data_IF_021847298644
#
_entry.id   IF_021847298644
#
_cell.length_a   1.000
_cell.length_b   1.000
_cell.length_c   1.000
_cell.angle_alpha   90.00
_cell.angle_beta   90.00
_cell.angle_gamma   90.00
#
_symmetry.space_group_name_H-M   'P 1'
#
loop_
_entity.id
_entity.type
_entity.pdbx_description
1 polymer ?
#
# COMPACT_ATOMS: atom_id res chain seq x y z
N UNK A 1 14.94 3.57 -10.43
CA UNK A 1 14.42 2.60 -9.95
C UNK A 1 13.65 2.22 -10.52
N UNK A 2 12.18 3.11 -9.54
CA UNK A 2 10.81 2.38 -10.16
C UNK A 2 10.45 1.37 -11.57
N UNK A 3 11.15 2.35 -12.57
CA UNK A 3 10.87 1.62 -14.21
C UNK A 3 11.34 0.44 -14.19
N UNK A 4 12.73 -0.24 -13.84
CA UNK A 4 12.92 -1.21 -13.79
C UNK A 4 12.19 -2.29 -13.06
N UNK A 5 11.56 -2.06 -12.04
CA UNK A 5 10.78 -2.83 -11.00
C UNK A 5 9.77 -2.97 -12.05
N UNK A 6 9.22 -2.32 -12.45
CA UNK A 6 7.83 -2.16 -13.48
C UNK A 6 7.97 -2.44 -14.99
N UNK A 7 9.44 -2.93 -15.76
CA UNK A 7 9.37 -3.64 -16.43
C UNK A 7 9.47 -4.55 -15.93
N UNK A 8 10.52 -5.43 -15.05
CA UNK A 8 10.06 -6.70 -14.73
C UNK A 8 8.98 -7.25 -14.57
N UNK A 9 7.88 -6.92 -14.08
CA UNK A 9 7.04 -7.24 -13.33
C UNK A 9 5.87 -7.21 -14.76
N UNK A 10 5.44 -6.56 -15.35
CA UNK A 10 5.11 -5.83 -16.82
C UNK A 10 5.70 -7.58 -18.02
N UNK A 11 6.75 -8.03 -17.83
CA UNK A 11 7.17 -8.78 -18.60
C UNK A 11 7.49 -10.10 -17.53
N UNK A 12 6.93 -10.38 -16.93
CA UNK A 12 7.13 -11.82 -15.72
C UNK A 12 5.97 -12.32 -17.00
N UNK A 13 5.38 -12.34 -17.32
CA UNK A 13 3.86 -13.07 -17.89
C UNK A 13 5.13 -13.65 -19.11
N UNK A 14 5.60 -12.62 -19.78
CA UNK A 14 6.30 -12.73 -20.86
C UNK A 14 7.05 -13.56 -21.16
N UNK A 15 7.79 -14.28 -20.23
CA UNK A 15 9.36 -15.21 -20.12
C UNK A 15 10.40 -14.51 -19.43
N UNK A 16 9.83 -13.06 -18.97
CA UNK A 16 11.42 -11.94 -18.43
C UNK A 16 12.05 -10.69 -19.84
N UNK A 17 13.05 -10.35 -18.92
CA UNK A 17 13.14 -9.20 -19.76
C UNK A 17 14.60 -9.21 -20.04
N UNK A 18 15.43 -9.13 -21.07
CA UNK A 18 16.76 -9.39 -21.17
C UNK A 18 17.40 -7.40 -20.91
N UNK A 19 18.40 -7.85 -20.11
CA UNK A 19 19.74 -6.48 -19.70
C UNK A 19 19.62 -5.67 -20.90
N UNK A 20 19.65 -5.97 -22.12
CA UNK A 20 19.94 -4.38 -22.88
C UNK A 20 18.19 -3.94 -23.52
N UNK A 21 17.44 -4.71 -23.55
CA UNK A 21 15.83 -3.90 -22.79
C UNK A 21 15.86 -2.86 -21.61
N UNK A 22 16.07 -3.60 -20.56
CA UNK A 22 16.29 -2.59 -19.61
C UNK A 22 17.15 -1.42 -19.57
N UNK A 23 18.39 -1.56 -19.95
CA UNK A 23 19.34 -0.49 -20.84
C UNK A 23 18.77 0.73 -21.36
N UNK A 24 17.83 0.28 -22.47
CA UNK A 24 16.91 0.91 -23.49
C UNK A 24 16.03 1.69 -22.56
N UNK A 25 15.27 1.14 -22.22
CA UNK A 25 13.71 1.56 -21.61
C UNK A 25 14.31 2.36 -20.30
N UNK A 26 15.78 2.02 -19.44
CA UNK A 26 16.08 2.74 -18.12
C UNK A 26 16.86 4.44 -19.04
N UNK A 27 17.18 4.12 -19.99
CA UNK A 27 17.90 5.16 -20.49
C UNK A 27 19.68 5.21 -20.16
N UNK A 28 19.92 3.66 -19.24
CA UNK A 28 21.51 4.15 -18.30
C UNK A 28 22.17 2.91 -18.63
N UNK A 29 23.47 2.87 -18.18
CA UNK A 29 24.54 2.16 -18.24
C UNK A 29 24.05 0.97 -17.73
N UNK A 30 24.87 -0.10 -18.20
CA UNK A 30 24.34 -1.75 -17.84
C UNK A 30 24.75 -1.76 -16.17
N UNK A 31 26.25 -1.12 -16.01
CA UNK A 31 26.36 -1.23 -14.64
C UNK A 31 25.55 -0.58 -13.33
N UNK A 32 24.58 0.59 -14.15
CA UNK A 32 23.31 0.95 -13.06
C UNK A 32 22.84 -0.01 -13.01
N UNK A 33 21.95 -0.27 -14.17
CA UNK A 33 20.91 -1.43 -13.92
C UNK A 33 21.23 -2.64 -13.49
N UNK A 34 22.65 -3.39 -13.40
CA UNK A 34 22.97 -4.22 -12.41
C UNK A 34 23.00 -3.60 -11.14
N UNK A 35 23.68 -2.26 -10.44
CA UNK A 35 23.38 -1.48 -9.23
C UNK A 35 22.00 -1.84 -8.58
N UNK A 36 20.92 -1.57 -9.59
CA UNK A 36 19.67 -1.59 -9.63
C UNK A 36 18.96 -2.58 -9.24
N UNK A 37 19.21 -3.69 -9.88
CA UNK A 37 18.90 -5.28 -9.97
C UNK A 37 19.35 -5.89 -8.47
N UNK A 38 20.63 -5.05 -7.88
CA UNK A 38 21.06 -5.40 -6.65
C UNK A 38 20.52 -4.79 -5.61
N UNK A 39 19.62 -3.37 -5.74
CA UNK A 39 19.50 -2.58 -4.72
C UNK A 39 17.83 -3.67 -4.62
N UNK A 40 17.40 -3.95 -5.50
CA UNK A 40 15.91 -4.44 -5.40
C UNK A 40 16.06 -6.09 -4.98
N UNK A 41 16.93 -7.10 -5.11
CA UNK A 41 17.37 -8.09 -4.20
C UNK A 41 17.77 -7.68 -2.60
N UNK A 42 18.25 -6.34 -2.36
CA UNK A 42 18.38 -5.88 -0.88
C UNK A 42 17.19 -5.78 -0.51
N UNK A 43 16.19 -5.44 -1.03
CA UNK A 43 14.99 -5.20 -0.37
C UNK A 43 14.22 -5.79 -0.44
N UNK A 44 14.27 -7.03 -0.60
CA UNK A 44 13.85 -8.74 -0.21
C UNK A 44 12.97 -8.80 -1.82
N UNK A 45 13.38 -8.46 -3.50
CA UNK A 45 12.67 -8.36 -4.25
C UNK A 45 13.31 -9.62 -4.85
N UNK A 46 12.91 -10.64 -5.22
CA UNK A 46 13.36 -11.97 -5.57
C UNK A 46 13.08 -12.09 -7.17
N UNK A 47 14.77 -11.59 -7.54
CA UNK A 47 15.08 -11.67 -8.62
C UNK A 47 15.81 -13.07 -9.44
N UNK A 48 15.36 -13.59 -10.42
CA UNK A 48 15.66 -14.74 -11.04
C UNK A 48 16.82 -14.49 -12.27
N UNK A 49 18.30 -14.63 -12.17
CA UNK A 49 19.24 -14.47 -12.58
C UNK A 49 18.89 -15.52 -13.55
N UNK A 50 19.53 -14.90 -15.20
CA UNK A 50 20.19 -15.66 -16.62
C UNK A 50 20.66 -16.73 -16.22
N UNK A 51 20.31 -18.33 -16.02
CA UNK A 51 21.78 -19.05 -16.23
C UNK A 51 22.68 -19.01 -17.18
N UNK A 52 23.97 -19.30 -16.80
CA UNK A 52 24.87 -18.99 -17.14
C UNK A 52 25.40 -20.43 -18.10
N UNK A 53 24.87 -21.23 -19.06
CA UNK A 53 24.87 -22.20 -19.92
C UNK A 53 26.26 -22.47 -20.26
N UNK A 54 27.63 -21.56 -20.47
CA UNK A 54 28.65 -21.75 -21.17
C UNK A 54 29.84 -20.96 -20.36
N UNK A 55 30.77 -21.54 -19.60
CA UNK A 55 31.47 -20.47 -18.68
C UNK A 55 32.39 -19.67 -19.95
N UNK A 56 31.96 -18.41 -19.78
CA UNK A 56 32.93 -17.31 -20.59
C UNK A 56 32.07 -16.15 -21.61
N UNK A 57 30.63 -16.82 -21.86
CA UNK A 57 29.58 -16.04 -22.08
C UNK A 57 28.59 -15.24 -21.30
N UNK A 58 28.21 -14.26 -21.07
CA UNK A 58 27.25 -13.69 -20.45
C UNK A 58 26.22 -14.36 -21.20
N UNK A 59 25.40 -15.34 -20.54
CA UNK A 59 24.20 -15.99 -20.89
C UNK A 59 23.03 -14.86 -21.20
N UNK A 60 22.80 -14.71 -22.40
CA UNK A 60 22.12 -14.37 -23.38
C UNK A 60 20.32 -14.20 -22.23
N UNK A 61 20.26 -14.63 -21.22
CA UNK A 61 19.15 -15.03 -20.40
C UNK A 61 18.17 -13.64 -19.91
N UNK A 62 17.07 -13.82 -19.82
CA UNK A 62 16.14 -12.66 -18.96
C UNK A 62 16.05 -12.61 -17.84
N UNK A 63 15.86 -11.87 -17.43
CA UNK A 63 15.76 -11.72 -15.77
C UNK A 63 14.60 -11.16 -15.51
N UNK A 64 14.04 -12.60 -14.36
CA UNK A 64 12.35 -12.21 -14.27
C UNK A 64 11.97 -11.76 -12.82
N UNK A 65 10.83 -11.81 -12.26
CA UNK A 65 11.02 -11.71 -10.58
C UNK A 65 10.75 -13.29 -10.34
N UNK A 66 10.83 -14.01 -9.61
CA UNK A 66 10.61 -15.23 -9.30
C UNK A 66 9.16 -15.07 -8.82
N UNK A 67 8.41 -15.94 -8.65
CA UNK A 67 7.33 -16.03 -8.27
C UNK A 67 7.78 -16.44 -6.66
N UNK A 68 7.15 -15.74 -5.90
CA UNK A 68 7.11 -16.11 -4.49
C UNK A 68 5.78 -16.31 -4.57
N UNK A 69 5.38 -17.52 -4.13
CA UNK A 69 5.03 -18.77 -4.05
C UNK A 69 3.23 -17.70 -3.41
N UNK A 70 2.08 -17.70 -4.32
CA UNK A 70 1.47 -17.08 -4.64
C UNK A 70 -0.04 -17.14 -3.23
N UNK A 71 0.67 -18.44 -2.81
CA UNK A 71 -0.03 -18.56 -1.35
C UNK A 71 0.28 -18.09 -0.46
N UNK A 72 1.44 -17.28 -0.27
CA UNK A 72 1.91 -16.44 1.02
C UNK A 72 1.62 -15.24 1.05
N UNK A 73 1.61 -14.72 0.01
CA UNK A 73 0.98 -13.17 -0.11
C UNK A 73 0.11 -12.71 -0.20
N UNK A 74 -0.86 -13.81 -0.56
CA UNK A 74 -2.19 -13.92 -0.35
C UNK A 74 -3.06 -13.69 1.37
N UNK A 75 -1.99 -14.60 2.06
CA UNK A 75 -2.10 -14.28 3.60
C UNK A 75 -1.71 -13.31 3.84
N UNK A 76 -0.55 -12.67 3.89
CA UNK A 76 0.08 -11.71 4.03
C UNK A 76 -0.56 -9.99 3.66
N UNK A 77 -1.58 -10.38 2.64
CA UNK A 77 -2.29 -9.27 1.82
C UNK A 77 -3.87 -9.14 2.51
N UNK A 78 -4.55 -9.71 2.93
CA UNK A 78 -5.56 -10.55 3.35
C UNK A 78 -5.25 -10.33 4.71
N UNK A 79 -3.82 -10.36 5.64
CA UNK A 79 -3.63 -10.02 6.59
C UNK A 79 -4.16 -8.04 6.79
N UNK A 80 -3.16 -7.63 6.22
CA UNK A 80 -3.15 -6.08 5.92
C UNK A 80 -4.66 -5.60 5.93
N UNK A 81 -5.75 -6.06 4.82
CA UNK A 81 -6.91 -5.90 4.69
C UNK A 81 -7.47 -5.68 6.02
N UNK A 82 -7.68 -6.73 6.63
CA UNK A 82 -8.04 -7.23 7.64
C UNK A 82 -7.95 -6.05 8.87
N UNK A 83 -6.51 -5.86 9.19
CA UNK A 83 -6.24 -4.55 9.88
C UNK A 83 -6.56 -3.25 9.58
N UNK A 84 -6.85 -3.04 8.39
CA UNK A 84 -7.29 -1.83 8.00
C UNK A 84 -9.03 -1.65 8.43
N UNK A 85 -9.61 -3.15 8.15
CA UNK A 85 -10.66 -2.92 8.35
C UNK A 85 -11.38 -2.53 10.15
N UNK A 86 -10.11 -3.10 10.31
CA UNK A 86 -9.92 -3.44 12.31
C UNK A 86 -9.89 -1.57 12.77
N UNK A 87 -9.08 -1.35 12.20
CA UNK A 87 -8.84 0.14 12.43
C UNK A 87 -10.11 1.23 12.04
N UNK A 88 -10.49 0.69 10.66
CA UNK A 88 -12.10 1.49 10.33
C UNK A 88 -13.27 1.24 11.68
N UNK A 89 -13.13 0.23 11.89
CA UNK A 89 -13.65 -0.27 13.32
C UNK A 89 -13.40 0.92 14.48
N UNK A 90 -12.27 0.39 15.04
CA UNK A 90 -12.01 1.63 15.98
C UNK A 90 -12.28 3.10 15.97
N UNK A 91 -12.36 3.60 14.65
CA UNK A 91 -12.55 4.76 14.38
C UNK A 91 -13.94 4.73 14.75
N UNK A 92 -14.59 4.23 14.46
CA UNK A 92 -16.10 4.13 14.32
C UNK A 92 -16.58 3.98 15.64
N UNK A 93 -16.22 3.12 16.73
CA UNK A 93 -16.21 2.94 18.15
C UNK A 93 -15.81 3.79 18.76
N UNK A 94 -14.78 4.52 18.60
CA UNK A 94 -14.25 6.09 19.18
C UNK A 94 -15.19 7.14 18.96
N UNK A 95 -15.68 7.21 17.43
CA UNK A 95 -17.00 8.58 17.18
C UNK A 95 -18.69 7.71 18.20
N UNK A 96 -18.76 6.72 18.29
CA UNK A 96 -19.69 6.65 18.59
C UNK A 96 -19.77 6.66 20.29
N UNK A 97 -18.38 6.87 20.81
CA UNK A 97 -18.21 6.58 22.63
C UNK A 97 -18.02 8.51 22.76
N UNK A 98 -17.43 8.98 21.92
CA UNK A 98 -17.67 10.60 21.77
C UNK A 98 -18.81 11.15 22.05
N UNK A 99 -19.92 10.15 20.90
CA UNK A 99 -21.60 10.77 21.12
C UNK A 99 -22.16 10.26 22.56
N UNK A 100 -21.54 9.33 22.96
CA UNK A 100 -22.46 9.15 24.09
C UNK A 100 -21.87 9.81 25.06
N UNK A 101 -20.74 10.19 25.17
CA UNK A 101 -20.35 10.85 26.27
C UNK A 101 -21.00 12.66 26.01
N UNK A 102 -21.02 12.70 24.72
CA UNK A 102 -21.65 14.42 24.63
C UNK A 102 -23.15 14.16 25.35
N UNK A 103 -23.77 13.43 25.13
CA UNK A 103 -25.32 12.72 25.43
C UNK A 103 -25.33 12.69 26.83
N UNK A 104 -24.12 12.12 27.42
CA UNK A 104 -24.32 12.43 28.65
C UNK A 104 -24.09 13.80 29.01
N UNK A 105 -23.65 14.61 28.96
CA UNK A 105 -22.96 15.51 29.30
C UNK A 105 -24.26 16.84 28.97
N UNK A 106 -24.58 16.70 27.87
CA UNK A 106 -25.93 17.17 27.71
C UNK A 106 -27.19 16.82 28.92
N UNK A 107 -27.09 15.98 28.89
CA UNK A 107 -28.39 14.92 30.17
C UNK A 107 -28.23 15.25 31.31
N UNK A 108 -26.65 15.54 32.00
CA UNK A 108 -26.55 16.30 33.11
C UNK A 108 -26.13 17.84 33.06
N UNK A 109 -26.34 18.17 32.11
CA UNK A 109 -26.55 20.02 32.04
C UNK A 109 -27.84 20.66 32.15
N UNK A 110 -28.72 19.52 31.11
CA UNK A 110 -30.25 20.12 31.57
C UNK A 110 -30.70 19.60 32.66
N UNK A 111 -30.23 18.68 33.74
CA UNK A 111 -30.79 18.63 34.78
C UNK A 111 -30.07 19.87 35.38
N UNK A 112 -28.85 19.87 35.72
CA UNK A 112 -28.45 21.32 36.34
C UNK A 112 -29.00 22.30 36.04
N UNK A 113 -30.14 22.68 35.03
CA UNK A 113 -30.69 23.75 34.81
C UNK A 113 -29.88 24.91 33.63
N UNK A 114 -28.81 24.09 32.88
CA UNK A 114 -27.97 24.83 32.16
C UNK A 114 -29.01 24.95 30.67
N UNK A 115 -29.31 25.73 30.06
CA UNK A 115 -29.27 25.85 28.97
C UNK A 115 -28.51 25.97 27.49
N UNK A 116 -28.20 25.25 26.99
CA UNK A 116 -27.34 24.59 26.07
C UNK A 116 -27.89 25.11 24.71
N UNK A 117 -27.02 25.51 24.24
CA UNK A 117 -26.88 26.05 22.78
C UNK A 117 -27.48 25.18 21.53
N UNK A 118 -28.88 25.14 20.70
CA UNK A 118 -29.13 24.07 20.25
C UNK A 118 -28.21 23.38 19.09
N UNK A 119 -27.01 24.14 18.80
CA UNK A 119 -25.65 24.13 18.34
C UNK A 119 -24.54 22.93 18.58
N UNK A 120 -25.10 22.51 19.92
CA UNK A 120 -23.66 22.05 20.86
C UNK A 120 -23.37 20.89 20.14
N UNK A 121 -24.55 19.91 19.89
CA UNK A 121 -24.87 18.59 18.91
C UNK A 121 -24.34 18.87 17.41
N UNK A 122 -24.78 19.66 16.70
CA UNK A 122 -24.84 19.64 15.34
C UNK A 122 -22.85 20.09 14.97
N UNK A 123 -21.96 21.01 15.48
CA UNK A 123 -21.34 20.99 15.49
C UNK A 123 -20.17 20.27 14.61
N UNK A 124 -20.61 19.03 15.26
CA UNK A 124 -19.88 17.62 14.73
C UNK A 124 -20.43 16.64 13.47
N UNK A 125 -21.48 17.31 13.24
CA UNK A 125 -21.89 17.19 11.82
C UNK A 125 -21.30 17.76 10.72
N UNK A 126 -20.83 18.41 10.61
CA UNK A 126 -20.51 19.48 9.94
C UNK A 126 -18.93 19.20 9.11
N UNK A 127 -18.07 18.54 10.26
CA UNK A 127 -16.47 17.74 10.34
C UNK A 127 -16.85 16.45 9.66
N UNK A 128 -18.49 15.96 9.69
CA UNK A 128 -18.43 14.77 9.23
C UNK A 128 -18.41 14.03 7.98
N UNK A 129 -18.39 15.28 7.20
CA UNK A 129 -18.43 14.73 6.03
C UNK A 129 -16.87 14.52 4.85
N UNK A 130 -15.80 15.46 5.49
CA UNK A 130 -14.64 15.70 5.03
C UNK A 130 -13.88 14.82 5.43
N UNK A 131 -14.14 14.11 6.67
CA UNK A 131 -13.40 13.06 7.29
C UNK A 131 -13.77 11.88 6.76
N UNK A 132 -14.50 11.50 6.53
CA UNK A 132 -15.17 10.36 5.89
C UNK A 132 -14.83 9.90 4.44
N UNK A 133 -15.01 11.17 3.79
CA UNK A 133 -14.38 11.49 2.30
C UNK A 133 -12.66 10.86 2.45
N UNK A 134 -12.01 11.60 3.28
CA UNK A 134 -10.68 11.38 3.67
C UNK A 134 -10.28 9.79 3.30
N UNK A 135 -11.54 8.85 4.86
CA UNK A 135 -10.97 7.48 4.70
C UNK A 135 -11.75 6.98 3.13
N UNK A 136 -12.29 6.88 3.14
CA UNK A 136 -12.91 6.27 1.88
C UNK A 136 -11.76 6.57 0.42
N UNK A 137 -11.45 7.69 0.15
CA UNK A 137 -10.40 8.02 -0.61
C UNK A 137 -9.26 7.51 -1.09
N UNK A 138 -8.96 7.16 0.95
CA UNK A 138 -7.32 6.30 0.72
C UNK A 138 -7.54 5.18 0.54
N UNK A 139 -8.90 4.27 1.13
CA UNK A 139 -8.94 2.56 0.15
C UNK A 139 -9.34 2.35 -1.12
N UNK A 140 -9.72 3.44 -1.77
CA UNK A 140 -9.68 3.29 -3.39
C UNK A 140 -8.56 3.53 -4.46
N UNK A 141 -6.85 4.31 -3.57
CA UNK A 141 -6.29 4.52 -3.99
C UNK A 141 -5.06 3.57 -3.79
N UNK A 142 -5.25 2.92 -3.51
CA UNK A 142 -4.28 1.24 -2.80
C UNK A 142 -4.33 0.43 -4.10
N UNK A 143 -3.30 0.25 -4.83
CA UNK A 143 -3.01 -0.56 -5.96
C UNK A 143 -3.44 -2.17 -5.64
#
# INVERSE_FOLDING_TARGET
MGIVLKELRDSSQAGGVTLQHLVNVCGVSKRHIYRYLRELEEMGVPIERPQIIQPGKPGGGRYKLRDHQSGEAMGETMLIVALNQMLAWCCLYRHQMMFLKELIIYSMAVRYGFKLPLNFMTKNTAIKLSNLTYCEIESFLAP
#
